data_IF_570776814490
#
_entry.id   IF_570776814490
#
_cell.length_a   1.000
_cell.length_b   1.000
_cell.length_c   1.000
_cell.angle_alpha   90.00
_cell.angle_beta   90.00
_cell.angle_gamma   90.00
#
_symmetry.space_group_name_H-M   'P 1'
#
loop_
_entity.id
_entity.type
_entity.pdbx_description
1 polymer ?
#
# COMPACT_ATOMS: atom_id res chain seq x y z
N UNK A 1 -12.50 -23.85 -43.45
CA UNK A 1 -12.88 -23.72 -42.24
C UNK A 1 -12.79 -24.01 -41.39
N UNK A 2 -11.81 -24.76 -41.50
CA UNK A 2 -10.99 -25.54 -40.16
C UNK A 2 -9.82 -25.01 -39.56
N UNK A 3 -8.79 -23.97 -40.64
CA UNK A 3 -8.10 -22.93 -40.27
C UNK A 3 -8.61 -21.64 -39.63
N UNK A 4 -10.04 -21.02 -39.70
CA UNK A 4 -10.62 -20.21 -39.11
C UNK A 4 -10.92 -20.73 -38.13
N UNK A 5 -11.36 -21.53 -37.73
CA UNK A 5 -11.85 -22.05 -36.44
C UNK A 5 -10.63 -21.90 -35.09
N UNK A 6 -9.26 -22.88 -35.87
CA UNK A 6 -8.38 -22.94 -35.34
C UNK A 6 -7.33 -21.86 -34.65
N UNK A 7 -7.72 -20.58 -35.66
CA UNK A 7 -7.45 -18.94 -35.05
C UNK A 7 -8.01 -18.74 -34.11
N UNK A 8 -9.51 -18.69 -33.98
CA UNK A 8 -9.80 -18.36 -33.19
C UNK A 8 -9.82 -18.73 -31.71
N UNK A 9 -10.02 -20.34 -32.13
CA UNK A 9 -9.35 -21.00 -30.47
C UNK A 9 -7.86 -20.04 -29.84
N UNK A 10 -7.11 -20.18 -30.94
CA UNK A 10 -5.67 -19.69 -30.04
C UNK A 10 -5.47 -18.45 -30.06
N UNK A 11 -6.46 -17.50 -30.28
CA UNK A 11 -6.81 -16.10 -29.70
C UNK A 11 -7.50 -15.85 -28.93
N UNK A 12 -8.63 -16.90 -28.63
CA UNK A 12 -9.53 -17.20 -27.43
C UNK A 12 -8.30 -18.04 -26.24
N UNK A 13 -7.41 -18.36 -26.60
CA UNK A 13 -6.73 -18.79 -25.28
C UNK A 13 -5.53 -18.40 -24.93
N UNK A 14 -4.76 -17.40 -26.03
CA UNK A 14 -3.93 -16.57 -25.29
C UNK A 14 -5.11 -15.16 -24.82
N UNK A 15 -6.17 -14.47 -25.31
CA UNK A 15 -6.70 -13.63 -24.45
C UNK A 15 -6.94 -14.40 -22.45
N UNK A 16 -7.56 -15.39 -22.82
CA UNK A 16 -8.11 -16.37 -21.45
C UNK A 16 -6.73 -16.15 -21.01
N UNK A 17 -5.93 -16.17 -21.35
CA UNK A 17 -4.41 -16.59 -20.58
C UNK A 17 -3.52 -15.00 -19.79
N UNK A 18 -4.05 -14.05 -20.87
CA UNK A 18 -3.08 -12.72 -20.43
C UNK A 18 -4.65 -11.89 -19.04
N UNK A 19 -5.85 -12.66 -19.68
CA UNK A 19 -6.89 -12.20 -18.51
C UNK A 19 -6.59 -13.01 -17.14
N UNK A 20 -6.36 -14.46 -17.15
CA UNK A 20 -6.03 -14.38 -16.04
C UNK A 20 -4.75 -15.14 -15.26
N UNK A 21 -3.61 -14.68 -16.06
CA UNK A 21 -2.12 -14.30 -15.80
C UNK A 21 -1.84 -12.81 -15.83
N UNK A 22 -2.47 -12.06 -16.20
CA UNK A 22 -2.14 -10.32 -16.07
C UNK A 22 -2.35 -9.88 -14.74
N UNK A 23 -1.28 -9.42 -14.15
CA UNK A 23 -1.46 -8.91 -13.43
C UNK A 23 -2.15 -7.68 -13.93
N UNK A 24 -2.96 -7.15 -11.95
CA UNK A 24 -3.71 -5.74 -12.52
C UNK A 24 -3.10 -5.02 -12.63
N UNK A 25 -3.00 -4.46 -13.80
CA UNK A 25 -2.08 -3.07 -13.98
C UNK A 25 -2.76 -1.72 -12.51
N UNK A 26 -2.00 -1.70 -11.45
CA UNK A 26 -2.61 -0.59 -11.21
C UNK A 26 -2.58 0.79 -11.83
N UNK A 27 -3.21 2.02 -12.11
CA UNK A 27 -3.55 2.85 -12.91
C UNK A 27 -2.03 3.75 -11.77
N UNK A 28 -0.98 3.98 -12.80
CA UNK A 28 0.03 4.76 -12.44
C UNK A 28 -0.12 6.35 -11.80
N UNK A 29 -1.73 6.75 -11.99
CA UNK A 29 -1.82 7.94 -11.44
C UNK A 29 -2.51 7.82 -9.56
N UNK A 30 -2.30 6.55 -9.08
CA UNK A 30 -2.91 6.34 -8.02
C UNK A 30 -1.93 6.71 -7.21
N UNK A 31 -0.73 6.81 -7.21
CA UNK A 31 0.42 7.13 -5.86
C UNK A 31 1.15 8.68 -5.96
N UNK A 32 0.25 9.54 -6.60
CA UNK A 32 1.30 10.58 -6.94
C UNK A 32 1.99 11.08 -8.03
N UNK A 33 2.68 12.36 -7.87
CA UNK A 33 3.91 12.62 -9.05
C UNK A 33 5.31 11.87 -8.77
N UNK A 34 5.34 11.01 -8.02
CA UNK A 34 6.54 10.29 -7.80
C UNK A 34 6.46 8.93 -7.75
N UNK A 35 7.18 8.39 -9.01
CA UNK A 35 7.30 7.29 -9.11
C UNK A 35 8.11 6.53 -7.73
N UNK A 36 7.04 5.85 -7.05
CA UNK A 36 7.67 5.48 -5.57
C UNK A 36 7.84 3.74 -5.95
N UNK A 37 9.39 2.89 -5.19
CA UNK A 37 8.57 1.89 -5.14
C UNK A 37 8.86 1.17 -3.69
N UNK A 38 7.80 0.70 -3.24
CA UNK A 38 7.98 0.45 -1.45
C UNK A 38 8.56 -1.63 -2.25
N UNK A 39 8.20 -2.31 -2.71
CA UNK A 39 8.89 -3.44 -2.95
C UNK A 39 10.53 -2.76 -2.79
N UNK A 40 11.16 -2.27 -3.16
CA UNK A 40 12.32 -1.62 -3.40
C UNK A 40 13.02 -1.79 -2.32
N UNK A 41 12.43 -0.34 -1.66
CA UNK A 41 12.97 0.14 0.08
C UNK A 41 12.50 -0.47 1.28
N UNK A 42 11.24 -1.60 0.75
CA UNK A 42 11.09 -2.40 2.42
C UNK A 42 11.33 -3.44 2.05
N UNK A 43 11.37 -3.90 0.77
CA UNK A 43 12.38 -5.74 1.26
C UNK A 43 13.58 -5.88 0.47
N UNK A 44 13.92 -5.13 -0.64
CA UNK A 44 14.96 -5.12 -0.97
C UNK A 44 16.33 -4.74 -0.01
N UNK A 45 15.67 -3.07 0.45
CA UNK A 45 16.80 -2.53 1.19
C UNK A 45 16.68 -2.71 2.51
N UNK A 46 15.29 -3.31 3.02
CA UNK A 46 15.13 -3.35 4.21
C UNK A 46 14.91 -2.35 5.14
N UNK A 47 14.41 -1.17 4.85
CA UNK A 47 13.97 -0.28 5.52
C UNK A 47 12.53 -0.57 6.28
N UNK A 48 12.69 -0.13 7.63
CA UNK A 48 11.36 -0.23 8.09
C UNK A 48 10.40 0.64 8.06
N UNK A 49 8.72 0.41 8.04
CA UNK A 49 7.56 1.07 7.36
C UNK A 49 8.24 2.11 8.15
N UNK A 50 8.45 3.00 9.58
CA UNK A 50 8.38 3.87 10.42
C UNK A 50 9.38 5.04 9.66
N UNK A 51 10.46 4.49 9.01
CA UNK A 51 11.02 5.50 8.58
C UNK A 51 10.62 6.16 7.75
N UNK A 52 10.02 6.19 6.72
CA UNK A 52 9.14 6.64 5.86
C UNK A 52 7.64 7.12 6.63
N UNK A 53 7.03 6.43 7.14
CA UNK A 53 5.46 6.26 7.88
C UNK A 53 6.00 6.78 9.25
N UNK A 54 6.70 7.98 9.52
CA UNK A 54 7.12 8.30 11.10
C UNK A 54 5.68 8.23 11.90
N UNK A 55 4.36 8.46 12.10
CA UNK A 55 3.17 8.04 12.38
C UNK A 55 2.89 7.24 12.84
N UNK A 56 3.32 5.90 12.11
CA UNK A 56 2.63 4.70 12.19
C UNK A 56 2.83 3.85 13.62
N UNK A 57 3.18 4.20 14.08
CA UNK A 57 3.66 3.52 15.70
C UNK A 57 3.60 4.53 16.86
N UNK A 58 3.26 5.69 17.03
CA UNK A 58 3.02 6.22 17.83
C UNK A 58 1.66 7.71 17.97
N UNK A 59 0.82 7.60 16.60
CA UNK A 59 -0.17 8.59 15.93
C UNK A 59 -1.20 7.66 15.66
N UNK A 60 -2.38 8.83 15.63
CA UNK A 60 -3.70 8.52 14.76
C UNK A 60 -3.27 8.15 12.80
N UNK A 61 -2.74 8.82 12.16
CA UNK A 61 -1.93 8.66 11.52
C UNK A 61 -0.84 8.51 10.99
N UNK A 62 -0.62 7.66 10.34
CA UNK A 62 0.45 7.26 9.91
C UNK A 62 1.99 8.41 9.16
N UNK A 63 1.40 9.12 8.85
CA UNK A 63 1.96 10.52 8.13
C UNK A 63 2.29 9.91 6.67
N UNK A 64 2.79 10.60 5.63
CA UNK A 64 3.28 10.35 4.18
C UNK A 64 4.64 11.11 4.04
N UNK A 65 5.63 10.27 3.69
CA UNK A 65 6.98 11.29 3.94
C UNK A 65 7.19 12.70 3.00
N UNK A 66 7.67 13.58 3.39
CA UNK A 66 7.75 14.54 2.69
C UNK A 66 9.41 14.71 1.94
N UNK A 67 9.45 15.88 0.86
CA UNK A 67 10.91 15.54 -0.32
C UNK A 67 11.96 15.65 0.46
N UNK A 68 11.58 16.35 1.69
CA UNK A 68 13.11 16.43 2.52
C UNK A 68 13.36 15.27 3.21
N UNK A 69 12.48 14.59 3.75
CA UNK A 69 12.94 12.47 4.23
C UNK A 69 13.30 11.96 2.80
N UNK A 70 13.10 11.96 1.77
CA UNK A 70 13.58 11.79 0.65
C UNK A 70 15.12 11.56 0.48
N UNK A 71 15.34 12.79 0.45
CA UNK A 71 16.72 13.58 0.52
C UNK A 71 17.96 13.35 1.56
N UNK A 72 17.31 12.64 3.04
CA UNK A 72 18.08 11.90 3.89
C UNK A 72 18.99 11.25 3.05
N UNK A 73 18.65 9.88 2.57
CA UNK A 73 19.38 9.40 1.86
C UNK A 73 19.36 9.61 0.51
N UNK A 74 19.17 9.94 -0.47
CA UNK A 74 18.88 10.18 -1.60
C UNK A 74 19.91 11.90 -2.00
N UNK A 75 20.82 12.15 -1.37
CA UNK A 75 21.45 13.58 -1.61
C UNK A 75 22.64 13.13 -2.84
N UNK A 76 23.19 12.04 -2.70
CA UNK A 76 23.80 11.70 -4.02
C UNK A 76 23.14 10.53 -5.02
N UNK A 77 23.42 10.51 -6.05
CA UNK A 77 23.00 9.31 -7.07
C UNK A 77 22.93 8.28 -6.72
N UNK A 78 22.21 7.53 -6.09
CA UNK A 78 22.50 5.74 -5.60
C UNK A 78 22.86 5.00 -6.81
N UNK A 79 22.66 5.26 -8.00
CA UNK A 79 22.70 3.94 -9.22
C UNK A 79 23.80 5.10 -10.11
N UNK A 80 24.51 4.71 -10.53
CA UNK A 80 25.44 4.99 -11.87
C UNK A 80 24.08 5.23 -13.25
N UNK A 81 23.00 4.29 -13.02
CA UNK A 81 22.47 4.51 -14.19
C UNK A 81 22.09 5.33 -15.10
N UNK A 82 22.68 6.02 -16.28
CA UNK A 82 22.36 7.45 -16.92
C UNK A 82 20.74 7.49 -17.41
N UNK A 83 20.07 6.16 -17.53
CA UNK A 83 18.86 5.99 -17.85
C UNK A 83 17.96 6.71 -17.24
N UNK A 84 18.34 6.95 -15.52
CA UNK A 84 17.06 7.09 -14.73
C UNK A 84 17.61 8.39 -14.37
N UNK A 85 16.13 9.06 -14.40
CA UNK A 85 16.01 10.52 -13.88
C UNK A 85 16.78 10.84 -12.43
N UNK A 86 17.27 11.67 -12.26
CA UNK A 86 18.07 12.06 -10.49
C UNK A 86 16.55 12.39 -9.67
N UNK A 87 16.80 11.58 -8.48
CA UNK A 87 15.70 12.03 -7.54
C UNK A 87 15.22 13.92 -7.80
N UNK A 88 16.26 14.29 -7.67
CA UNK A 88 16.32 16.08 -7.87
C UNK A 88 15.37 16.00 -8.71
N UNK A 89 15.67 15.65 -10.07
CA UNK A 89 14.88 16.33 -11.00
C UNK A 89 13.49 15.83 -10.88
N UNK A 90 13.47 14.36 -10.67
CA UNK A 90 11.41 14.20 -10.00
C UNK A 90 11.29 15.28 -8.96
N UNK A 91 11.68 15.03 -8.02
CA UNK A 91 10.99 15.93 -6.73
C UNK A 91 11.12 17.44 -7.47
N UNK A 92 12.14 18.36 -8.22
CA UNK A 92 11.83 19.56 -8.80
C UNK A 92 10.10 19.50 -9.70
N UNK A 93 10.26 18.73 -9.62
CA UNK A 93 9.05 18.90 -11.10
C UNK A 93 7.65 18.07 -9.94
N UNK A 94 7.75 17.78 -8.22
CA UNK A 94 6.55 16.85 -8.07
C UNK A 94 5.86 18.71 -7.20
N UNK A 95 4.83 18.38 -6.56
CA UNK A 95 4.54 19.17 -6.03
C UNK A 95 4.43 19.46 -4.85
N UNK A 96 4.28 20.19 -3.70
CA UNK A 96 4.88 20.15 -2.59
C UNK A 96 4.51 18.84 -1.84
N UNK A 97 3.04 18.35 -2.07
CA UNK A 97 2.42 17.13 -1.62
C UNK A 97 2.92 15.82 -2.46
N UNK A 98 3.74 15.77 -2.85
CA UNK A 98 3.78 14.48 -4.21
C UNK A 98 3.13 12.89 -4.18
N UNK A 99 2.32 12.83 -2.91
CA UNK A 99 1.52 12.30 -2.27
C UNK A 99 -0.30 12.58 -2.50
N UNK A 100 -1.18 11.88 -3.23
CA UNK A 100 -2.64 11.72 -2.87
C UNK A 100 -2.92 11.43 -1.59
N UNK A 101 -3.58 12.18 -1.03
CA UNK A 101 -4.21 11.01 0.18
C UNK A 101 -5.50 11.03 -0.10
N UNK A 102 -5.65 9.72 -0.34
CA UNK A 102 -6.84 9.23 -0.52
C UNK A 102 -7.07 8.59 1.15
N UNK A 103 -7.99 8.95 1.98
CA UNK A 103 -8.34 8.56 2.64
C UNK A 103 -9.35 7.29 2.20
N UNK A 104 -9.26 6.14 3.02
CA UNK A 104 -9.84 5.02 2.52
C UNK A 104 -10.54 5.13 3.23
N UNK A 105 -10.81 5.78 4.85
CA UNK A 105 -11.73 5.41 6.02
C UNK A 105 -12.85 6.75 5.78
N UNK A 106 -13.85 6.55 6.13
CA UNK A 106 -14.66 7.67 5.99
C UNK A 106 -15.02 8.88 7.05
N UNK A 107 -15.05 9.60 7.28
CA UNK A 107 -14.53 10.79 8.20
C UNK A 107 -14.90 11.13 9.34
N UNK A 108 -16.43 9.71 10.04
CA UNK A 108 -16.77 9.18 11.31
C UNK A 108 -16.05 8.15 11.17
N UNK A 109 -14.98 7.82 11.05
CA UNK A 109 -14.40 6.56 11.10
C UNK A 109 -13.40 7.30 12.17
N UNK A 110 -13.20 6.38 13.14
CA UNK A 110 -11.80 6.91 14.20
C UNK A 110 -11.00 5.74 13.89
N UNK A 111 -9.55 5.88 13.91
CA UNK A 111 -8.76 4.85 13.45
C UNK A 111 -7.68 5.17 13.85
N UNK A 112 -6.55 4.85 14.76
CA UNK A 112 -5.28 5.09 15.43
C UNK A 112 -4.01 4.13 14.88
N UNK A 113 -3.31 4.04 14.49
CA UNK A 113 -2.55 3.64 13.92
C UNK A 113 -1.45 3.09 14.72
N UNK A 114 -1.19 3.63 15.82
CA UNK A 114 -0.23 3.86 17.39
C UNK A 114 -0.64 2.56 18.51
N UNK A 115 -2.17 2.74 18.87
CA UNK A 115 -2.69 1.73 19.53
C UNK A 115 -2.44 0.53 18.79
N UNK A 116 -2.67 0.10 17.07
CA UNK A 116 -2.74 -0.97 16.57
C UNK A 116 -1.14 -1.52 16.97
N UNK A 117 -0.03 -0.88 16.41
CA UNK A 117 0.83 -1.15 16.66
C UNK A 117 1.63 -1.31 17.91
N UNK A 118 0.93 -0.94 18.98
CA UNK A 118 1.31 -1.25 20.72
C UNK A 118 0.79 -2.11 20.38
N UNK A 119 -0.29 -2.71 20.00
CA UNK A 119 -1.11 -4.16 20.34
C UNK A 119 -0.44 -5.02 19.66
N UNK A 120 0.97 -5.07 18.97
CA UNK A 120 1.28 -6.13 17.95
C UNK A 120 0.98 -6.05 16.64
N UNK A 121 0.25 -5.65 16.25
CA UNK A 121 0.00 -5.72 14.93
C UNK A 121 0.77 -5.00 14.00
N UNK A 122 0.96 -6.35 12.72
CA UNK A 122 1.93 -6.06 11.88
C UNK A 122 1.51 -5.17 11.08
N UNK A 123 2.37 -3.80 10.41
CA UNK A 123 1.64 -3.39 9.18
C UNK A 123 0.86 -4.11 8.21
N UNK A 124 1.61 -5.37 7.41
CA UNK A 124 1.43 -6.14 6.35
C UNK A 124 -0.01 -6.75 6.43
N UNK A 125 -0.81 -7.10 8.40
CA UNK A 125 -1.65 -7.69 8.49
C UNK A 125 -3.07 -6.78 8.15
N UNK A 126 -2.87 -5.45 7.79
CA UNK A 126 -4.13 -4.56 7.62
C UNK A 126 -3.36 -4.37 6.25
N UNK A 127 -2.35 -3.92 6.02
CA UNK A 127 -1.77 -3.36 4.70
C UNK A 127 -1.80 -4.62 3.39
N UNK A 128 -1.16 -5.65 4.19
CA UNK A 128 -1.24 -6.88 2.91
C UNK A 128 0.04 -6.48 2.40
N UNK A 129 1.04 -7.80 1.91
CA UNK A 129 2.03 -7.48 0.98
C UNK A 129 1.98 -6.42 -0.34
N UNK A 130 0.31 -6.18 -0.42
CA UNK A 130 0.16 -5.74 -1.87
C UNK A 130 0.20 -3.90 -1.64
N UNK A 131 0.80 -3.79 -0.37
CA UNK A 131 0.73 -2.05 -0.21
C UNK A 131 2.63 -2.03 -1.10
N UNK A 132 3.16 -3.03 -1.04
CA UNK A 132 4.06 -2.89 -1.96
C UNK A 132 4.31 -2.71 -3.43
N UNK A 133 3.01 -3.34 -3.58
CA UNK A 133 2.78 -3.34 -4.88
C UNK A 133 0.93 -2.54 -5.29
N UNK A 134 1.22 -0.85 -4.12
CA UNK A 134 -0.35 0.28 -4.30
C UNK A 134 -1.34 -0.83 -4.62
N UNK A 135 -1.52 -2.08 -4.25
CA UNK A 135 -2.93 -2.71 -3.96
C UNK A 135 -3.31 -2.76 -2.55
N UNK A 136 -3.94 -1.03 -2.17
CA UNK A 136 -4.75 -0.74 -1.24
C UNK A 136 -6.26 -1.59 -1.47
N UNK A 137 -6.22 -2.79 -1.15
CA UNK A 137 -7.47 -3.44 -1.24
C UNK A 137 -8.54 -2.99 -0.29
N UNK A 138 -9.83 -1.91 -0.84
CA UNK A 138 -10.21 -1.87 -0.12
C UNK A 138 -10.90 -2.57 0.40
N UNK A 139 -11.11 -4.28 0.29
CA UNK A 139 -12.05 -4.89 0.67
C UNK A 139 -11.28 -5.29 2.65
N UNK A 140 -10.01 -4.61 2.74
CA UNK A 140 -9.40 -4.88 4.13
C UNK A 140 -10.00 -3.57 5.03
N UNK A 141 -10.45 -2.52 4.57
CA UNK A 141 -10.74 -1.30 4.97
C UNK A 141 -12.14 -1.51 5.15
N UNK A 142 -13.03 -2.41 5.14
CA UNK A 142 -14.26 -2.38 5.67
C UNK A 142 -14.86 -2.77 6.98
N UNK A 143 -16.02 -2.54 7.41
CA UNK A 143 -16.15 -2.71 8.96
C UNK A 143 -16.00 -3.85 9.40
N UNK A 144 -16.80 -4.85 8.53
CA UNK A 144 -16.68 -6.00 8.69
C UNK A 144 -15.06 -6.60 8.78
N UNK A 145 -13.99 -6.41 8.23
CA UNK A 145 -12.61 -6.58 8.70
C UNK A 145 -12.14 -6.39 10.05
N UNK A 146 -12.45 -5.11 10.08
CA UNK A 146 -12.41 -4.60 11.73
C UNK A 146 -12.74 -5.28 12.49
N UNK A 147 -14.64 -5.85 12.38
CA UNK A 147 -14.91 -6.49 13.42
C UNK A 147 -14.40 -7.90 12.94
N UNK A 148 -14.50 -8.42 12.60
CA UNK A 148 -13.26 -9.94 12.22
C UNK A 148 -12.37 -9.97 13.36
N UNK A 149 -11.34 -9.07 12.94
CA UNK A 149 -9.85 -9.06 13.94
C UNK A 149 -10.48 -8.65 15.75
N UNK A 150 -11.24 -7.79 15.45
CA UNK A 150 -11.65 -7.18 17.26
C UNK A 150 -12.67 -8.59 17.32
N UNK A 151 -13.35 -9.07 17.16
CA UNK A 151 -13.51 -10.53 17.61
C UNK A 151 -12.70 -11.65 17.83
N UNK A 152 -11.65 -11.30 17.39
CA UNK A 152 -10.74 -12.78 17.59
C UNK A 152 -10.91 -13.63 16.50
N UNK A 153 -11.62 -13.35 15.33
CA UNK A 153 -11.51 -14.01 14.25
C UNK A 153 -10.76 -14.38 12.85
N UNK A 154 -10.15 -13.89 12.98
CA UNK A 154 -8.65 -13.33 12.28
C UNK A 154 -7.69 -13.18 13.04
N UNK A 155 -6.61 -14.22 12.63
CA UNK A 155 -4.67 -14.26 12.76
C UNK A 155 -5.08 -15.18 14.41
N UNK A 156 -5.61 -15.77 14.59
CA UNK A 156 -5.72 -16.70 15.61
C UNK A 156 -4.68 -17.62 16.07
N UNK A 157 -3.61 -17.32 15.29
CA UNK A 157 -2.24 -17.82 15.31
C UNK A 157 -1.28 -16.84 15.91
N UNK A 158 -1.75 -15.46 15.90
CA UNK A 158 -0.71 -14.42 16.21
C UNK A 158 -1.29 -14.13 18.28
N UNK A 159 -2.77 -14.92 18.43
CA UNK A 159 -3.38 -14.62 19.70
C UNK A 159 -3.70 -13.34 20.38
N UNK A 160 -3.49 -12.34 19.14
CA UNK A 160 -4.25 -10.81 19.75
C UNK A 160 -5.65 -11.28 20.54
N UNK A 161 -5.80 -9.97 21.50
CA UNK A 161 -6.88 -10.19 22.43
C UNK A 161 -8.32 -9.63 21.82
N UNK A 162 -9.25 -10.26 21.88
CA UNK A 162 -10.69 -9.24 21.20
C UNK A 162 -10.54 -7.88 21.94
N UNK A 163 -10.68 -7.17 21.08
CA UNK A 163 -11.12 -5.68 21.53
C UNK A 163 -12.28 -4.75 21.42
N UNK A 164 -12.80 -3.66 21.76
CA UNK A 164 -14.46 -2.97 21.31
C UNK A 164 -15.11 -3.50 20.37
N UNK A 165 -16.34 -3.75 20.18
CA UNK A 165 -16.98 -4.05 19.09
C UNK A 165 -18.25 -2.72 18.85
N UNK A 166 -18.39 -2.39 19.89
CA UNK A 166 -19.31 -1.24 19.96
C UNK A 166 -19.52 -0.63 18.91
N UNK A 167 -20.66 0.52 18.67
CA UNK A 167 -20.65 1.63 17.14
C UNK A 167 -20.06 2.64 18.09
N UNK A 168 -19.54 3.36 18.98
CA UNK A 168 -18.75 4.40 19.37
C UNK A 168 -17.46 3.95 19.49
N UNK A 169 -17.15 2.71 19.62
CA UNK A 169 -15.41 2.82 19.66
C UNK A 169 -14.66 3.13 18.61
N UNK A 170 -15.62 2.74 17.22
CA UNK A 170 -14.99 3.06 16.00
C UNK A 170 -15.65 4.36 15.18
N UNK A 171 -17.16 4.55 15.56
CA UNK A 171 -17.71 5.90 14.71
C UNK A 171 -18.18 6.82 15.97
N UNK A 172 -17.79 8.49 15.27
CA UNK A 172 -18.14 9.89 16.19
C UNK A 172 -19.60 10.08 15.52
#
# INVERSE_FOLDING_TARGET
MKWVALCFVVVFFFFLADFLMGEPRVPERAMGSIPFDHALHGDSIGLDCAACHTGSRASANAFMPSKADCMDCHRLPLTENPGIETLDSVLAKADDRPWSHKRHLPDHVVFHHGVHAAAGVACADCHGRGYMQNRYGAELFNMQSCLKCHRGETFKEKGFKPAATYCAACHR
#
